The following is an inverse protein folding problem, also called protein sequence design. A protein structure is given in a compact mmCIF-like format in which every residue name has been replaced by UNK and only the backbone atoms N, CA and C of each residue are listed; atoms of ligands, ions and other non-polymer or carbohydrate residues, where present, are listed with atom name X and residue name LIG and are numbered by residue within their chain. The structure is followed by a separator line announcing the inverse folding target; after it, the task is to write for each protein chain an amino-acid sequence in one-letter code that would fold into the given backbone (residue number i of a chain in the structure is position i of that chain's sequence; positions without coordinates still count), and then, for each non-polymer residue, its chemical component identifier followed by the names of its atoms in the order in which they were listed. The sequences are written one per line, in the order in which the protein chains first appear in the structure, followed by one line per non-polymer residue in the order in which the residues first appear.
data_IF_899818619366
#
_entry.id   IF_899818619366
#
_cell.length_a   1.000
_cell.length_b   1.000
_cell.length_c   1.000
_cell.angle_alpha   90.00
_cell.angle_beta   90.00
_cell.angle_gamma   90.00
#
_symmetry.space_group_name_H-M   'P 1'
#
loop_
_entity.id
_entity.type
_entity.pdbx_description
1 polymer ?
#
# COMPACT_ATOMS: atom_id res chain seq x y z
N UNK A 1 12.83 7.08 10.78
CA UNK A 1 12.44 7.26 9.42
C UNK A 1 10.98 7.08 9.27
N UNK A 2 10.67 7.33 8.35
CA UNK A 2 8.90 7.44 8.20
C UNK A 2 8.35 6.73 7.14
N UNK A 3 7.86 5.96 7.12
CA UNK A 3 6.74 5.17 5.79
C UNK A 3 5.53 5.71 5.52
N UNK A 4 5.44 6.75 4.40
CA UNK A 4 4.28 6.81 4.14
C UNK A 4 3.44 6.16 2.78
N UNK A 5 2.47 5.52 3.30
CA UNK A 5 1.32 4.99 2.94
C UNK A 5 0.50 5.30 2.07
N UNK A 6 0.45 5.86 1.15
CA UNK A 6 -1.07 6.47 0.70
C UNK A 6 -1.69 5.61 -0.21
N UNK A 7 -3.34 5.63 -0.14
CA UNK A 7 -4.24 4.93 -0.36
C UNK A 7 -4.54 4.78 -1.66
N UNK A 8 -4.36 3.79 -2.54
CA UNK A 8 -5.71 3.66 -4.42
C UNK A 8 -6.85 4.50 -4.58
N UNK A 9 -7.56 5.11 -3.12
CA UNK A 9 -9.30 5.21 -3.66
C UNK A 9 -8.90 6.67 -4.01
N UNK A 10 -10.39 6.82 -4.76
CA UNK A 10 -10.25 7.95 -5.39
C UNK A 10 -10.60 9.61 -4.93
N UNK A 11 -10.71 9.57 -3.68
CA UNK A 11 -10.73 11.02 -2.74
C UNK A 11 -9.40 11.05 -1.61
N UNK A 12 -8.30 10.33 -1.93
CA UNK A 12 -7.78 10.73 -1.39
C UNK A 12 -6.54 11.84 -2.02
N UNK A 13 -6.57 12.90 -1.00
CA UNK A 13 -6.03 14.46 -1.49
C UNK A 13 -4.54 14.64 -1.53
N UNK A 14 -4.30 14.10 -2.95
CA UNK A 14 -2.90 13.90 -3.05
C UNK A 14 -2.04 15.22 -3.01
N UNK A 15 -2.82 16.47 -3.69
CA UNK A 15 -2.51 17.68 -3.62
C UNK A 15 -1.98 18.19 -2.28
N UNK A 16 -3.30 17.71 -1.23
CA UNK A 16 -2.80 18.12 0.38
C UNK A 16 -1.54 17.60 1.38
N UNK A 17 -1.13 16.32 0.32
CA UNK A 17 -0.45 15.36 1.05
C UNK A 17 1.27 16.10 0.99
N UNK A 18 1.11 16.35 -0.55
CA UNK A 18 2.46 16.93 -0.91
C UNK A 18 2.34 18.38 -0.54
N UNK A 19 1.57 19.37 -0.22
CA UNK A 19 1.68 20.29 0.56
C UNK A 19 2.45 20.40 1.71
N UNK A 20 1.43 19.00 2.68
CA UNK A 20 1.93 19.34 3.92
C UNK A 20 3.48 18.52 4.07
N UNK A 21 4.18 17.71 2.98
CA UNK A 21 5.53 16.93 2.48
C UNK A 21 6.29 18.60 2.48
N UNK A 22 6.24 20.01 2.30
CA UNK A 22 7.31 20.72 2.50
C UNK A 22 7.69 21.23 3.65
N UNK A 23 7.23 20.73 4.58
CA UNK A 23 7.65 21.03 5.84
C UNK A 23 7.84 19.70 6.91
N UNK A 24 7.88 18.69 5.93
CA UNK A 24 7.55 17.62 6.89
C UNK A 24 9.30 16.94 6.56
N UNK A 25 10.34 17.18 7.44
CA UNK A 25 11.92 16.81 7.59
C UNK A 25 12.08 14.95 7.08
N UNK A 26 12.64 14.90 5.84
CA UNK A 26 13.07 13.69 5.08
C UNK A 26 14.27 13.19 6.73
N UNK A 27 14.33 11.85 6.73
CA UNK A 27 14.13 10.41 5.78
C UNK A 27 12.53 10.09 5.89
N UNK A 28 11.97 9.82 4.48
CA UNK A 28 11.17 9.15 4.24
C UNK A 28 10.74 8.69 3.31
N UNK A 29 9.73 7.76 2.51
CA UNK A 29 9.89 6.66 1.90
C UNK A 29 8.36 6.77 1.80
N UNK A 30 7.62 7.00 0.34
CA UNK A 30 6.40 6.99 -0.13
C UNK A 30 5.86 5.74 -0.97
N UNK A 31 5.06 4.97 -0.06
CA UNK A 31 4.42 3.91 -0.83
C UNK A 31 2.77 4.10 -1.29
N UNK A 32 2.48 4.14 -2.73
CA UNK A 32 1.29 4.40 -2.85
C UNK A 32 0.54 3.15 -3.58
N UNK A 33 -0.95 3.21 -3.71
CA UNK A 33 -1.50 2.84 -4.34
C UNK A 33 -2.61 3.54 -5.04
N UNK A 34 -3.20 2.63 -6.51
CA UNK A 34 -3.63 3.32 -7.60
C UNK A 34 -5.31 2.39 -7.76
N UNK A 35 -5.46 1.71 -7.03
CA UNK A 35 -6.43 1.01 -7.12
C UNK A 35 -7.68 1.04 -8.05
N UNK A 36 -8.29 2.29 -8.04
CA UNK A 36 -9.45 3.13 -8.05
C UNK A 36 -9.18 3.72 -9.77
N UNK A 37 -7.97 4.28 -10.02
CA UNK A 37 -7.24 3.99 -11.59
C UNK A 37 -6.63 3.20 -12.03
N UNK A 38 -7.01 2.17 -11.45
CA UNK A 38 -6.37 0.80 -12.46
C UNK A 38 -8.00 0.30 -12.81
N UNK A 39 -9.10 0.48 -11.48
CA UNK A 39 -10.59 -0.18 -12.50
C UNK A 39 -10.63 1.09 -13.41
N UNK A 40 -10.79 2.00 -13.26
CA UNK A 40 -11.42 3.15 -14.13
C UNK A 40 -10.68 2.64 -15.75
N UNK A 41 -9.29 2.57 -15.55
CA UNK A 41 -8.30 1.94 -16.65
C UNK A 41 -8.65 1.00 -17.51
N UNK A 42 -9.30 -0.37 -17.13
CA UNK A 42 -9.41 -1.68 -16.93
C UNK A 42 -10.97 -1.68 -17.53
N UNK A 43 -11.91 -0.96 -17.60
CA UNK A 43 -13.53 -0.34 -17.83
C UNK A 43 -13.00 0.51 -19.22
N UNK A 44 -12.09 1.19 -19.27
CA UNK A 44 -12.32 2.06 -20.29
C UNK A 44 -11.42 1.29 -21.31
N UNK A 45 -10.34 0.46 -21.33
CA UNK A 45 -9.60 -0.46 -22.30
C UNK A 45 -10.88 -1.86 -22.53
N UNK A 46 -11.95 -1.88 -21.79
CA UNK A 46 -12.61 -3.07 -22.09
C UNK A 46 -12.38 -4.28 -21.57
N UNK A 47 -11.32 -3.97 -20.42
CA UNK A 47 -10.59 -5.63 -19.92
C UNK A 47 -11.69 -5.57 -18.28
N UNK A 48 -12.11 -6.47 -18.21
CA UNK A 48 -12.79 -7.00 -17.48
C UNK A 48 -12.30 -7.02 -16.24
N UNK A 49 -12.59 -6.92 -14.86
CA UNK A 49 -11.87 -7.18 -13.64
C UNK A 49 -12.50 -8.24 -13.06
N UNK A 50 -11.80 -9.31 -12.96
CA UNK A 50 -11.90 -10.55 -12.46
C UNK A 50 -11.57 -11.07 -10.96
N UNK A 51 -12.31 -10.97 -9.67
CA UNK A 51 -12.05 -11.42 -8.78
C UNK A 51 -12.25 -12.99 -8.53
N UNK A 52 -10.81 -13.47 -7.54
CA UNK A 52 -10.73 -14.94 -7.05
C UNK A 52 -10.77 -14.60 -5.98
N UNK A 53 -11.66 -15.57 -5.49
CA UNK A 53 -11.82 -15.84 -3.73
C UNK A 53 -11.61 -16.89 -3.65
N UNK A 54 -10.16 -16.91 -2.88
CA UNK A 54 -9.42 -18.62 -2.52
C UNK A 54 -10.51 -19.34 -1.08
N UNK A 55 -10.08 -20.81 -1.25
CA UNK A 55 -10.67 -21.57 -0.27
C UNK A 55 -10.46 -21.20 1.30
N UNK A 56 -9.72 -20.70 1.38
CA UNK A 56 -9.21 -19.52 2.72
C UNK A 56 -10.19 -18.27 2.75
N UNK A 57 -10.97 -17.69 1.71
CA UNK A 57 -11.80 -16.86 2.21
C UNK A 57 -11.27 -15.59 1.93
N UNK A 58 -10.02 -15.48 1.35
CA UNK A 58 -9.03 -14.11 0.56
C UNK A 58 -9.88 -13.77 -0.49
N UNK A 59 -9.83 -12.68 -0.96
CA UNK A 59 -10.42 -12.29 -2.24
C UNK A 59 -9.15 -11.30 -2.99
N UNK A 60 -8.87 -11.74 -3.99
CA UNK A 60 -7.90 -10.63 -4.59
C UNK A 60 -8.20 -10.78 -6.07
N UNK A 61 -7.66 -9.40 -6.71
CA UNK A 61 -7.96 -9.18 -8.24
C UNK A 61 -7.41 -10.53 -9.00
N UNK A 62 -7.67 -11.27 -9.96
CA UNK A 62 -7.14 -11.77 -10.90
C UNK A 62 -6.11 -11.27 -11.86
N UNK A 63 -4.93 -11.33 -11.53
CA UNK A 63 -4.10 -10.52 -12.40
C UNK A 63 -2.81 -11.52 -13.46
N UNK A 64 -3.86 -11.76 -14.75
CA UNK A 64 -3.65 -11.72 -16.09
C UNK A 64 -2.50 -10.85 -16.30
N UNK A 65 -2.04 -11.29 -17.90
CA UNK A 65 -1.29 -10.41 -18.58
C UNK A 65 -1.71 -9.39 -18.71
N UNK A 66 -3.13 -8.94 -19.34
CA UNK A 66 -3.55 -7.73 -19.22
C UNK A 66 -4.01 -7.05 -18.17
N UNK A 67 -4.54 -7.29 -17.63
CA UNK A 67 -4.82 -7.28 -15.34
C UNK A 67 -3.33 -5.84 -15.26
N UNK A 68 -2.09 -7.00 -15.59
CA UNK A 68 -1.34 -6.28 -14.98
C UNK A 68 -0.57 -5.65 -15.87
N UNK A 69 -0.33 -5.44 -17.10
CA UNK A 69 -0.24 -4.26 -18.39
C UNK A 69 -1.66 -3.16 -17.98
N UNK A 70 -2.48 -2.84 -17.76
CA UNK A 70 -3.59 -2.09 -16.72
C UNK A 70 -3.11 -1.57 -15.17
N UNK A 71 -2.35 -2.51 -14.43
CA UNK A 71 -1.88 -2.37 -13.30
C UNK A 71 -0.39 -1.28 -13.68
N UNK A 72 0.26 -1.60 -14.88
CA UNK A 72 1.76 -0.73 -15.03
C UNK A 72 1.02 0.51 -15.32
N UNK A 73 0.52 0.62 -16.08
CA UNK A 73 -0.15 1.78 -16.71
C UNK A 73 -1.27 2.58 -15.79
N UNK A 74 -1.49 1.94 -14.41
CA UNK A 74 -2.42 3.04 -13.47
C UNK A 74 -1.01 3.40 -12.60
N UNK A 75 -0.41 2.22 -11.81
CA UNK A 75 0.56 2.48 -11.03
C UNK A 75 1.69 3.36 -11.17
N UNK A 76 2.68 2.70 -12.35
CA UNK A 76 3.83 3.29 -12.63
C UNK A 76 3.49 4.12 -13.31
N UNK A 77 2.96 4.44 -14.10
CA UNK A 77 2.85 5.39 -15.30
C UNK A 77 2.08 6.46 -14.19
N UNK A 78 -0.08 6.44 -14.73
CA UNK A 78 -0.01 7.96 -13.99
C UNK A 78 -0.21 8.26 -12.65
N UNK A 79 -0.42 7.26 -11.96
CA UNK A 79 -0.14 7.68 -9.68
C UNK A 79 0.89 8.06 -10.00
N UNK A 80 1.88 7.24 -10.23
CA UNK A 80 2.90 7.10 -9.83
C UNK A 80 3.69 8.97 -10.56
N UNK A 81 3.64 8.83 -11.72
CA UNK A 81 4.37 10.42 -11.79
C UNK A 81 3.61 11.61 -11.71
N UNK A 82 2.18 11.68 -11.41
CA UNK A 82 0.99 12.31 -10.94
C UNK A 82 1.70 12.78 -9.10
N UNK A 83 2.09 11.85 -8.63
CA UNK A 83 2.73 11.96 -7.24
C UNK A 83 4.06 12.50 -7.23
N UNK A 84 4.68 12.29 -8.21
CA UNK A 84 6.14 12.81 -8.38
C UNK A 84 6.36 14.55 -9.12
N UNK A 85 5.06 14.55 -10.15
CA UNK A 85 5.05 15.89 -10.65
C UNK A 85 4.40 16.58 -9.32
N UNK A 86 3.50 16.50 -8.09
CA UNK A 86 3.24 17.12 -7.47
C UNK A 86 4.04 17.50 -6.56
N UNK A 87 4.94 16.61 -5.86
CA UNK A 87 6.71 17.04 -4.89
C UNK A 87 7.28 17.43 -5.70
N UNK A 88 7.47 17.62 -7.24
CA UNK A 88 9.07 18.63 -7.74
C UNK A 88 8.28 19.64 -7.45
N UNK A 89 6.73 20.08 -8.02
CA UNK A 89 6.17 21.51 -7.88
C UNK A 89 6.73 22.17 -6.52
N UNK A 90 6.64 21.30 -5.53
CA UNK A 90 7.02 21.87 -3.95
C UNK A 90 8.11 21.62 -3.55
N UNK A 91 9.13 21.64 -4.43
CA UNK A 91 10.82 21.10 -4.38
C UNK A 91 11.04 19.79 -3.88
N UNK A 92 10.00 19.22 -3.50
CA UNK A 92 10.44 17.80 -2.61
C UNK A 92 11.20 17.40 -3.94
N UNK A 93 12.29 16.92 -4.17
CA UNK A 93 13.21 16.27 -5.09
C UNK A 93 12.55 13.96 -5.15
N UNK A 94 11.39 14.21 -5.17
CA UNK A 94 10.98 12.36 -5.66
C UNK A 94 11.24 11.82 -6.65
N UNK A 95 11.48 10.84 -6.57
CA UNK A 95 11.67 9.26 -7.76
C UNK A 95 11.01 8.66 -7.64
N UNK A 96 10.64 8.18 -8.88
CA UNK A 96 8.82 7.25 -8.82
C UNK A 96 9.28 6.20 -9.27
N UNK A 97 9.29 4.76 -8.39
CA UNK A 97 10.29 3.80 -8.43
C UNK A 97 9.17 2.49 -8.17
N UNK A 98 9.39 1.94 -9.22
CA UNK A 98 8.16 0.20 -8.78
C UNK A 98 9.11 -0.37 -8.19
N UNK A 99 8.21 -1.52 -7.69
CA UNK A 99 9.91 -2.93 -7.23
C UNK A 99 10.87 -3.36 -8.10
N UNK A 100 10.35 -3.37 -9.52
CA UNK A 100 11.10 -3.69 -10.38
C UNK A 100 12.24 -3.22 -11.08
N UNK A 101 12.23 -1.66 -10.44
CA UNK A 101 13.31 -0.79 -10.81
C UNK A 101 14.55 -0.72 -9.90
N UNK A 102 15.55 -1.16 -10.35
CA UNK A 102 16.75 -1.82 -9.62
C UNK A 102 16.59 -3.35 -8.48
N UNK A 103 16.02 -3.52 -9.11
CA UNK A 103 15.00 -4.77 -8.24
C UNK A 103 14.78 -4.59 -6.69
N UNK A 104 14.15 -3.19 -6.55
CA UNK A 104 14.42 -2.69 -4.83
C UNK A 104 13.61 -3.43 -4.33
N UNK A 105 11.84 -3.92 -4.99
CA UNK A 105 11.42 -5.51 -3.79
C UNK A 105 11.51 -6.17 -5.21
N UNK A 106 11.85 -7.61 -4.28
CA UNK A 106 12.17 -8.89 -5.05
C UNK A 106 11.18 -9.27 -3.79
N UNK A 107 10.05 -10.37 -4.99
CA UNK A 107 8.82 -11.31 -3.98
C UNK A 107 9.02 -13.07 -4.49
N UNK A 108 8.33 -13.71 -4.37
CA UNK A 108 7.60 -14.94 -4.81
C UNK A 108 6.42 -14.88 -5.27
N UNK A 109 6.67 -15.19 -6.76
CA UNK A 109 4.93 -15.27 -7.43
C UNK A 109 4.42 -16.75 -6.34
N UNK A 110 2.93 -16.81 -6.89
CA UNK A 110 2.45 -17.58 -6.07
C UNK A 110 2.10 -19.02 -6.89
N UNK A 111 2.76 -19.63 -6.53
CA UNK A 111 2.66 -21.07 -7.18
C UNK A 111 0.89 -21.43 -8.03
N UNK A 112 -0.13 -20.91 -7.37
CA UNK A 112 -1.88 -21.21 -7.30
C UNK A 112 -2.11 -20.63 -6.83
N UNK A 113 -3.28 -20.21 -7.27
CA UNK A 113 -4.49 -20.04 -5.93
C UNK A 113 -5.94 -20.68 -5.79
N UNK A 114 -5.77 -21.41 -4.94
CA UNK A 114 -7.06 -22.40 -4.69
C UNK A 114 -8.03 -21.96 -4.68
N UNK A 115 -9.23 -21.99 -5.51
CA UNK A 115 -10.40 -21.66 -5.39
C UNK A 115 -11.58 -22.75 -5.75
N UNK A 116 -12.52 -22.60 -4.68
CA UNK A 116 -13.77 -23.43 -5.05
C UNK A 116 -14.92 -23.38 -6.33
N UNK A 117 -14.71 -23.87 -7.11
CA UNK A 117 -16.01 -23.64 -8.42
C UNK A 117 -17.00 -25.10 -7.95
N UNK A 118 -17.82 -24.62 -7.91
CA UNK A 118 -19.37 -25.91 -7.59
C UNK A 118 -18.87 -26.21 -6.55
N UNK A 119 -18.31 -28.12 -6.42
CA UNK A 119 -18.10 -28.97 -5.94
C UNK A 119 -16.14 -29.14 -5.56
N UNK A 120 -16.06 -28.66 -7.01
CA UNK A 120 -14.00 -28.96 -7.37
C UNK A 120 -13.52 -27.84 -6.38
N UNK A 121 -12.09 -28.43 -6.33
CA UNK A 121 -10.96 -27.25 -5.83
C UNK A 121 -10.48 -27.29 -7.46
N UNK A 122 -9.92 -25.93 -7.32
CA UNK A 122 -9.27 -25.87 -8.70
C UNK A 122 -8.13 -24.98 -8.42
N UNK A 123 -6.66 -25.11 -9.02
CA UNK A 123 -5.79 -24.45 -8.94
C UNK A 123 -5.74 -23.11 -10.51
N UNK A 124 -6.06 -22.03 -9.82
CA UNK A 124 -5.36 -21.05 -10.75
C UNK A 124 -4.39 -20.39 -10.36
N UNK A 125 -3.47 -20.18 -12.07
CA UNK A 125 -2.14 -19.50 -11.52
C UNK A 125 -2.24 -17.80 -12.34
N UNK A 126 -1.65 -16.81 -11.48
CA UNK A 126 -1.87 -15.77 -12.17
C UNK A 126 0.13 -15.39 -12.16
N UNK A 127 -0.28 -13.98 -12.19
CA UNK A 127 0.74 -13.15 -12.06
C UNK A 127 1.07 -12.01 -10.56
N UNK A 128 0.44 -12.56 -9.30
CA UNK A 128 0.36 -12.40 -8.41
C UNK A 128 1.61 -12.90 -7.58
N UNK A 129 2.13 -12.69 -6.30
CA UNK A 129 2.91 -12.88 -5.37
C UNK A 129 3.14 -12.15 -4.49
N UNK A 130 3.85 -12.59 -3.25
CA UNK A 130 4.64 -11.94 -2.15
C UNK A 130 5.68 -11.05 -2.13
N UNK A 131 6.55 -9.95 -1.71
CA UNK A 131 7.40 -9.51 -1.11
C UNK A 131 8.00 -10.43 -0.65
N UNK A 132 9.77 -10.32 -0.15
CA UNK A 132 10.10 -11.29 0.60
C UNK A 132 11.83 -10.15 0.72
N UNK A 133 12.33 -9.58 -0.25
CA UNK A 133 13.75 -9.07 -0.05
C UNK A 133 13.47 -7.17 -0.46
N UNK A 134 14.36 -6.26 -0.05
CA UNK A 134 14.65 -5.20 0.03
C UNK A 134 16.08 -4.63 -0.64
N UNK A 135 16.17 -4.07 -1.73
CA UNK A 135 17.52 -3.69 -2.36
C UNK A 135 17.89 -2.44 -1.32
N UNK A 136 18.10 -2.76 -0.15
CA UNK A 136 18.26 -1.61 1.00
C UNK A 136 19.29 -0.62 0.28
N UNK A 137 20.36 -1.33 0.14
CA UNK A 137 21.69 -0.58 -0.43
C UNK A 137 21.26 0.56 -1.44
N UNK A 138 20.36 0.29 -2.30
CA UNK A 138 19.71 1.36 -3.67
C UNK A 138 18.76 2.64 -2.27
N UNK A 139 17.57 2.13 -1.93
CA UNK A 139 17.12 3.01 -0.95
C UNK A 139 17.90 3.08 -0.05
N UNK A 140 19.16 3.54 0.54
CA UNK A 140 19.98 4.04 1.07
C UNK A 140 20.35 5.41 0.46
N UNK A 141 21.22 4.96 -0.35
CA UNK A 141 22.10 5.77 -1.46
C UNK A 141 20.95 6.79 -2.29
N UNK A 142 19.67 6.63 -2.61
CA UNK A 142 18.58 7.60 -3.10
C UNK A 142 18.47 8.67 -1.79
N UNK A 143 17.97 8.04 -0.55
CA UNK A 143 18.07 8.80 0.68
C UNK A 143 19.25 9.61 1.02
N UNK A 144 20.52 9.42 1.02
CA UNK A 144 21.76 9.69 1.41
C UNK A 144 21.74 10.87 0.43
N UNK A 145 21.47 10.53 -0.75
CA UNK A 145 21.75 11.83 -1.90
C UNK A 145 20.07 13.18 -2.08
N UNK A 146 19.53 12.81 -1.02
CA UNK A 146 18.50 13.74 -0.94
C UNK A 146 16.83 13.59 -1.50
N UNK A 147 16.79 12.08 -2.32
CA UNK A 147 16.00 11.94 -2.95
C UNK A 147 15.19 11.40 -2.16
N UNK A 148 13.49 11.35 -2.73
CA UNK A 148 12.15 10.96 -1.74
C UNK A 148 11.97 9.80 -3.01
N UNK A 149 12.38 8.46 -2.02
CA UNK A 149 11.25 7.57 -3.06
C UNK A 149 9.98 7.40 -2.81
N UNK A 150 9.65 7.24 -4.33
CA UNK A 150 8.24 6.74 -4.14
C UNK A 150 7.52 5.77 -4.82
N UNK A 151 7.08 5.29 -3.97
CA UNK A 151 7.11 3.58 -4.63
C UNK A 151 6.01 2.80 -4.83
N UNK A 152 6.11 2.41 -5.57
CA UNK A 152 4.17 1.39 -5.85
C UNK A 152 4.53 -0.11 -6.42
N UNK A 153 3.59 -1.01 -6.66
CA UNK A 153 4.00 -2.13 -7.59
C UNK A 153 3.79 -1.79 -9.43
N UNK A 154 4.34 -2.94 -10.00
CA UNK A 154 4.46 -4.46 -9.97
C UNK A 154 5.80 -4.40 -9.05
N UNK A 155 6.25 -5.61 -8.46
CA UNK A 155 7.85 -6.06 -7.95
C UNK A 155 8.07 -6.97 -8.96
N UNK A 156 9.42 -7.37 -8.74
CA UNK A 156 10.25 -8.75 -9.56
C UNK A 156 9.60 -10.02 -8.74
N UNK A 157 9.45 -10.75 -9.57
CA UNK A 157 9.80 -12.03 -8.91
C UNK A 157 11.32 -12.86 -8.81
N UNK A 158 11.42 -14.11 -8.79
CA UNK A 158 12.85 -14.59 -8.81
C UNK A 158 13.09 -14.71 -10.12
N UNK A 159 12.46 -14.77 -11.15
CA UNK A 159 13.30 -14.73 -12.76
C UNK A 159 13.26 -12.75 -12.97
N UNK A 160 12.70 -12.00 -12.24
CA UNK A 160 12.54 -10.46 -12.47
C UNK A 160 11.75 -10.37 -13.62
N UNK A 161 10.62 -11.29 -13.49
CA UNK A 161 8.94 -11.23 -14.40
C UNK A 161 8.43 -10.42 -13.32
N UNK A 162 7.90 -8.96 -13.55
CA UNK A 162 6.37 -8.37 -13.23
C UNK A 162 5.40 -9.10 -12.58
N UNK A 163 5.36 -9.11 -11.22
CA UNK A 163 4.33 -9.39 -10.49
C UNK A 163 3.52 -8.57 -9.82
N UNK A 164 1.77 -8.69 -9.87
CA UNK A 164 0.94 -7.81 -8.88
C UNK A 164 1.57 -8.53 -7.24
N UNK A 165 1.49 -7.46 -6.14
CA UNK A 165 1.57 -7.36 -4.96
C UNK A 165 0.68 -6.49 -4.09
N UNK A 166 0.29 -6.70 -2.93
CA UNK A 166 -0.10 -5.76 -1.64
C UNK A 166 0.70 -5.16 -1.27
N UNK A 167 0.14 -3.84 -1.79
CA UNK A 167 1.04 -2.42 -1.17
C UNK A 167 1.29 -2.59 0.61
N UNK A 168 0.76 -2.66 1.45
CA UNK A 168 0.23 -3.23 3.22
C UNK A 168 1.65 -4.06 3.22
N UNK A 169 1.59 -5.30 2.33
CA UNK A 169 2.56 -6.36 2.37
C UNK A 169 4.08 -5.79 1.70
N UNK A 170 4.23 -4.68 1.18
CA UNK A 170 5.55 -3.85 0.93
C UNK A 170 6.12 -3.20 1.97
N UNK A 171 4.44 -2.37 2.31
CA UNK A 171 4.93 -1.46 3.54
C UNK A 171 5.41 -2.00 4.94
N UNK A 172 5.28 -3.22 5.23
CA UNK A 172 5.72 -3.97 6.10
C UNK A 172 6.90 -4.65 6.07
N UNK A 173 7.90 -5.07 4.31
CA UNK A 173 9.13 -5.53 4.32
C UNK A 173 9.45 -4.30 4.59
N UNK A 174 9.54 -3.44 3.71
CA UNK A 174 10.22 -2.34 3.83
C UNK A 174 10.53 -1.58 5.34
N UNK A 175 9.34 -1.91 6.16
CA UNK A 175 9.37 -1.07 7.55
C UNK A 175 10.71 -2.14 8.32
N UNK A 176 10.43 -3.33 8.18
CA UNK A 176 11.47 -3.85 8.87
C UNK A 176 13.11 -3.87 7.97
N UNK A 177 12.88 -3.78 6.77
CA UNK A 177 14.45 -3.92 6.34
C UNK A 177 15.16 -2.70 5.98
N UNK A 178 14.37 -1.50 6.62
CA UNK A 178 14.93 -0.34 6.56
C UNK A 178 14.72 0.53 7.81
N UNK A 179 14.25 -0.31 8.88
CA UNK A 179 13.97 0.11 10.88
C UNK A 179 13.28 1.81 10.52
N UNK A 180 12.48 1.60 9.49
CA UNK A 180 11.22 2.74 9.64
C UNK A 180 10.44 2.60 11.59
N UNK A 181 10.75 3.70 11.95
CA UNK A 181 10.16 3.93 13.24
C UNK A 181 8.19 4.36 13.37
N UNK A 182 8.34 4.60 12.13
CA UNK A 182 7.07 5.35 12.40
C UNK A 182 6.25 4.75 10.71
N UNK A 183 5.08 4.36 10.95
CA UNK A 183 4.27 4.15 9.22
C UNK A 183 2.56 4.76 9.73
N UNK A 184 2.48 5.91 8.66
CA UNK A 184 1.31 6.62 8.24
C UNK A 184 0.49 6.03 7.00
N UNK A 185 -0.65 5.52 7.45
CA UNK A 185 -1.84 5.46 6.06
C UNK A 185 -2.47 6.29 6.01
N UNK A 186 -2.19 6.45 4.66
CA UNK A 186 -3.58 7.85 3.76
C UNK A 186 -4.59 6.57 3.74
N UNK A 187 -5.53 6.64 4.72
CA UNK A 187 -6.90 5.83 4.28
C UNK A 187 -8.30 6.99 3.36
N UNK A 188 -9.26 5.94 2.94
CA UNK A 188 -10.49 6.63 1.97
C UNK A 188 -11.47 6.52 3.62
N UNK A 189 -10.73 6.95 4.90
CA UNK A 189 -11.76 6.97 5.60
C UNK A 189 -11.28 7.46 6.76
N UNK A 190 -12.20 8.20 8.03
CA UNK A 190 -11.30 9.05 8.97
C UNK A 190 -10.61 8.55 10.04
N UNK A 191 -10.70 7.05 9.88
CA UNK A 191 -9.44 6.19 10.60
C UNK A 191 -9.98 4.95 10.59
N UNK A 192 -10.08 3.68 11.39
CA UNK A 192 -10.23 2.86 12.02
C UNK A 192 -12.14 2.79 12.37
N UNK A 193 -12.84 2.54 11.86
CA UNK A 193 -14.01 2.62 12.41
C UNK A 193 -15.02 1.59 13.31
N UNK A 194 -15.22 1.61 14.31
CA UNK A 194 -15.90 0.96 14.87
C UNK A 194 -17.32 -0.06 14.63
N UNK A 195 -17.91 0.83 13.97
CA UNK A 195 -18.95 0.52 12.83
C UNK A 195 -18.55 1.13 11.78
N UNK A 196 -18.12 0.23 10.23
CA UNK A 196 -18.23 0.53 9.05
C UNK A 196 -19.21 1.60 8.23
N UNK A 197 -19.98 1.68 8.92
CA UNK A 197 -21.36 2.72 8.29
C UNK A 197 -21.82 4.26 9.44
N UNK A 198 -20.87 4.02 10.42
CA UNK A 198 -21.18 5.22 10.91
C UNK A 198 -19.56 6.22 10.99
N UNK A 199 -19.28 7.06 10.07
CA UNK A 199 -17.98 7.68 10.13
C UNK A 199 -17.66 8.12 11.48
N UNK A 200 -18.46 8.38 12.06
CA UNK A 200 -17.91 9.08 13.93
C UNK A 200 -17.69 8.13 14.95
N UNK A 201 -17.67 7.23 14.20
CA UNK A 201 -17.21 6.21 15.20
C UNK A 201 -15.73 5.41 15.05
N UNK A 202 -15.01 6.72 14.96
CA UNK A 202 -13.48 6.15 14.74
C UNK A 202 -12.97 6.02 16.26
N UNK A 203 -12.45 5.00 16.04
CA UNK A 203 -11.04 4.33 17.28
C UNK A 203 -10.12 5.01 17.03
N UNK A 204 -10.31 6.30 18.13
CA UNK A 204 -8.80 7.12 18.30
C UNK A 204 -7.53 6.41 18.83
N UNK A 205 -7.72 5.49 19.40
CA UNK A 205 -6.56 4.99 19.90
C UNK A 205 -6.75 3.42 19.96
N UNK A 206 -5.28 2.32 19.65
CA UNK A 206 -5.74 0.75 19.72
C UNK A 206 -3.79 0.55 20.39
N UNK A 207 -4.08 -0.47 21.30
CA UNK A 207 -2.89 -1.35 21.49
C UNK A 207 -3.09 -2.43 20.47
N UNK A 208 -2.09 -3.12 20.39
CA UNK A 208 -1.85 -3.92 19.57
C UNK A 208 -2.59 -5.28 20.06
N UNK A 209 -2.82 -5.58 20.98
CA UNK A 209 -3.86 -6.68 22.12
C UNK A 209 -5.38 -6.20 21.10
N UNK A 210 -5.53 -5.16 21.64
CA UNK A 210 -6.96 -4.40 20.71
C UNK A 210 -6.72 -4.87 19.26
N UNK A 211 -5.82 -4.45 18.40
CA UNK A 211 -5.78 -4.45 17.29
C UNK A 211 -6.00 -5.56 16.54
N UNK A 212 -5.51 -6.93 17.49
CA UNK A 212 -5.61 -8.66 16.88
C UNK A 212 -6.72 -9.04 17.64
N UNK A 213 -7.54 -8.06 18.28
CA UNK A 213 -9.36 -8.50 18.89
C UNK A 213 -9.93 -8.02 17.63
N UNK A 214 -9.61 -6.75 16.44
CA UNK A 214 -10.11 -6.46 15.81
C UNK A 214 -10.06 -7.70 14.43
N UNK A 215 -8.89 -7.60 13.98
CA UNK A 215 -8.62 -8.29 13.17
C UNK A 215 -9.26 -9.69 13.10
N UNK A 216 -9.38 -10.45 14.26
CA UNK A 216 -10.02 -11.51 14.57
C UNK A 216 -11.64 -11.61 13.95
N UNK A 217 -12.12 -10.65 14.39
CA UNK A 217 -13.21 -10.21 13.76
C UNK A 217 -13.95 -9.42 12.64
N UNK A 218 -12.61 -9.12 11.85
CA UNK A 218 -12.88 -7.95 10.78
C UNK A 218 -13.02 -9.57 9.36
N UNK A 219 -13.83 -8.76 8.55
CA UNK A 219 -13.85 -10.07 7.26
C UNK A 219 -13.26 -9.08 5.47
N UNK A 220 -13.08 -10.03 4.64
CA UNK A 220 -12.80 -9.30 3.37
C UNK A 220 -11.58 -8.81 3.41
N UNK A 221 -11.36 -7.16 2.90
CA UNK A 221 -11.06 -6.18 2.94
C UNK A 221 -9.95 -5.65 4.02
N UNK A 222 -10.68 -5.59 5.46
CA UNK A 222 -10.33 -4.89 6.17
C UNK A 222 -9.56 -5.82 6.84
N UNK A 223 -10.02 -7.22 7.50
CA UNK A 223 -9.31 -7.95 7.92
C UNK A 223 -7.83 -8.43 7.15
N UNK A 224 -7.75 -8.18 6.21
CA UNK A 224 -6.29 -8.40 5.18
C UNK A 224 -5.13 -6.92 5.70
N UNK A 225 -5.85 -5.87 5.79
CA UNK A 225 -5.61 -4.43 6.26
C UNK A 225 -5.06 -4.74 8.20
N UNK A 226 -5.70 -5.00 8.55
CA UNK A 226 -5.36 -5.05 9.79
C UNK A 226 -4.55 -6.14 10.36
N UNK A 227 -4.31 -7.48 9.65
CA UNK A 227 -3.65 -7.90 9.53
C UNK A 227 -2.23 -7.86 8.67
N UNK A 228 -1.73 -6.88 8.18
CA UNK A 228 -1.06 -6.22 7.79
C UNK A 228 -0.40 -5.15 8.61
N UNK A 229 -0.89 -4.50 9.79
CA UNK A 229 -0.57 -3.99 10.63
C UNK A 229 -0.11 -4.87 11.71
N UNK A 230 -0.47 -6.01 12.04
CA UNK A 230 -0.10 -6.68 12.56
C UNK A 230 1.92 -7.37 12.63
N UNK A 231 1.26 -7.32 11.56
CA UNK A 231 2.68 -7.49 11.04
C UNK A 231 3.64 -6.75 11.42
N UNK A 232 3.68 -5.75 11.19
CA UNK A 232 4.25 -4.17 11.33
C UNK A 232 5.07 -4.52 13.12
N UNK A 233 3.85 -4.63 14.37
CA UNK A 233 4.20 -4.98 15.58
C UNK A 233 5.35 -5.97 15.28
N UNK A 234 5.56 -7.18 14.57
CA UNK A 234 6.41 -8.01 14.78
C UNK A 234 7.84 -7.55 14.31
N UNK A 235 8.10 -6.82 13.94
CA UNK A 235 9.28 -5.61 12.77
C UNK A 235 9.84 -4.45 13.64
N UNK A 236 9.29 -4.59 14.95
CA UNK A 236 9.20 -3.15 15.89
C UNK A 236 9.09 -2.04 15.36
N UNK A 237 8.03 -2.00 14.86
CA UNK A 237 7.55 -0.81 14.60
C UNK A 237 7.27 0.11 16.12
N UNK A 238 7.32 1.15 16.00
CA UNK A 238 6.68 2.48 17.30
C UNK A 238 5.46 2.70 17.26
N UNK A 239 4.97 3.62 16.21
CA UNK A 239 4.22 3.74 16.36
C UNK A 239 3.40 3.40 14.42
N UNK A 240 1.86 3.37 14.66
CA UNK A 240 1.35 3.43 12.65
C UNK A 240 -0.08 4.08 13.10
N UNK A 241 -0.53 5.06 12.79
CA UNK A 241 -1.06 6.13 12.24
C UNK A 241 -2.20 5.63 11.03
N UNK A 242 -3.63 5.51 10.97
CA UNK A 242 -4.37 5.42 10.17
C UNK A 242 -5.41 6.51 9.98
N UNK A 243 -4.75 7.82 9.29
CA UNK A 243 -5.41 8.77 8.99
C UNK A 243 -6.29 9.29 7.78
N UNK A 244 -7.12 10.20 7.90
CA UNK A 244 -8.15 10.42 6.92
C UNK A 244 -7.30 11.26 5.78
N UNK A 245 -7.21 10.44 4.57
CA UNK A 245 -6.41 11.42 3.35
C UNK A 245 -7.30 11.94 2.43
N UNK A 246 -8.19 12.28 2.80
CA UNK A 246 -9.25 13.14 2.15
C UNK A 246 -9.35 14.20 2.73
N UNK A 247 -8.73 14.57 3.55
CA UNK A 247 -8.89 15.95 4.50
C UNK A 247 -7.92 17.12 3.88
N UNK A 248 -8.39 18.32 3.69
CA UNK A 248 -7.08 19.52 4.25
C UNK A 248 -5.76 18.77 3.43
N UNK A 249 -5.33 19.09 4.92
CA UNK A 249 -4.23 18.65 5.14
C UNK A 249 -3.42 17.52 5.75
N UNK A 250 -3.67 16.45 4.88
CA UNK A 250 -3.61 15.07 5.66
C UNK A 250 -2.68 14.47 6.62
N UNK A 251 -1.20 14.84 6.22
CA UNK A 251 -0.09 15.00 7.12
C UNK A 251 0.18 15.29 8.26
N UNK A 252 -0.88 16.73 8.04
CA UNK A 252 -0.50 17.55 9.21
C UNK A 252 -1.57 16.99 10.76
N UNK A 253 -2.67 16.74 9.85
CA UNK A 253 -3.54 15.71 10.69
C UNK A 253 -3.06 14.67 11.41
N UNK A 254 -2.47 13.91 10.67
CA UNK A 254 -2.07 12.38 11.13
C UNK A 254 -0.90 13.18 12.60
N UNK A 255 -0.16 14.01 11.84
CA UNK A 255 1.05 14.30 13.11
C UNK A 255 0.04 14.95 14.44
N UNK A 256 -1.01 15.45 14.10
CA UNK A 256 -1.63 15.73 15.45
C UNK A 256 -2.63 14.83 15.91
N UNK A 257 -1.73 13.66 15.72
CA UNK A 257 -2.84 11.87 15.87
C UNK A 257 -4.37 11.99 15.67
N UNK A 258 -4.63 12.86 14.67
CA UNK A 258 -6.32 13.18 14.09
C UNK A 258 -6.38 11.78 13.52
N UNK A 259 -6.91 10.56 13.92
CA UNK A 259 -7.43 9.06 13.07
C UNK A 259 -7.14 7.98 13.95
N UNK A 260 -6.68 6.66 13.60
CA UNK A 260 -6.02 5.78 14.49
C UNK A 260 -4.59 5.89 15.01
N UNK A 261 -4.26 5.88 16.08
CA UNK A 261 -3.42 5.36 16.59
C UNK A 261 -3.16 4.09 17.33
N UNK A 262 -1.94 3.74 16.57
CA UNK A 262 -2.11 2.25 17.18
C UNK A 262 -0.53 1.49 17.59
N UNK A 263 -0.12 1.64 18.86
CA UNK A 263 1.17 1.66 19.75
C UNK A 263 1.11 0.63 20.82
#
# INVERSE_FOLDING_TARGET
MVILKIGGGHHINLEGIADDLQTFPPPYIIVHGANALRDELAARLGIEKRILTSVSGYSSVYSDADALDVLMMAYAGLRNKRLVELCQQRGINAIGLTGLDGRIIQGRRNRGIRIKEGDKIRIVRDFSGKPRQVNTALLKHLLQEGYVPVLTVPIADETGTAINSENDDIVTLLQGAMGATRVIHFIDAPGLLADPHRPESVIPRLSWEELAWWEARAEGRMKRKLRALLQLKQQQVEQVILADGRVKHPLKEALNENGTVIQ
#
